data_IF_771200728983
#
_entry.id   IF_771200728983
#
_cell.length_a   1.000
_cell.length_b   1.000
_cell.length_c   1.000
_cell.angle_alpha   90.00
_cell.angle_beta   90.00
_cell.angle_gamma   90.00
#
_symmetry.space_group_name_H-M   'P 1'
#
loop_
_entity.id
_entity.type
_entity.pdbx_description
1 polymer ?
#
# COMPACT_ATOMS: atom_id res chain seq x y z
N UNK A 1 -19.34 15.27 1.43
CA UNK A 1 -18.09 14.78 1.66
C UNK A 1 -18.05 13.07 2.08
N UNK A 2 -19.16 13.00 3.04
CA UNK A 2 -19.18 12.00 3.48
C UNK A 2 -18.77 10.69 2.26
N UNK A 3 -19.85 10.82 1.59
CA UNK A 3 -20.00 9.68 0.04
C UNK A 3 -18.13 9.51 -0.04
N UNK A 4 -17.30 10.63 -0.51
CA UNK A 4 -16.08 10.63 -1.13
C UNK A 4 -15.30 9.68 -0.18
N UNK A 5 -15.20 9.90 1.15
CA UNK A 5 -14.48 9.00 2.35
C UNK A 5 -15.04 7.38 1.80
N UNK A 6 -16.27 7.03 1.60
CA UNK A 6 -16.87 5.85 1.46
C UNK A 6 -16.29 5.12 0.08
N UNK A 7 -16.43 6.09 -0.69
CA UNK A 7 -15.88 5.35 -2.04
C UNK A 7 -14.28 5.17 -2.24
N UNK A 8 -13.43 6.50 -1.85
CA UNK A 8 -11.61 6.35 -1.69
C UNK A 8 -11.82 5.16 -0.78
N UNK A 9 -12.02 4.63 0.24
CA UNK A 9 -11.66 4.02 0.91
C UNK A 9 -12.47 2.49 0.95
N UNK A 10 -13.55 1.88 -0.08
CA UNK A 10 -13.94 1.36 -0.22
C UNK A 10 -12.62 0.64 -1.50
N UNK A 11 -12.76 1.52 -2.30
CA UNK A 11 -11.56 1.75 -3.64
C UNK A 11 -10.49 1.04 -3.41
N UNK A 12 -9.67 1.85 -2.16
CA UNK A 12 -8.42 1.21 -1.66
C UNK A 12 -8.35 0.15 -0.78
N UNK A 13 -9.47 -0.42 -0.38
CA UNK A 13 -9.72 -1.77 0.42
C UNK A 13 -9.59 -2.39 -0.66
N UNK A 14 -10.18 -2.94 -1.25
CA UNK A 14 -10.36 -3.63 -2.60
C UNK A 14 -8.69 -3.82 -2.78
N UNK A 15 -8.13 -2.78 -3.05
CA UNK A 15 -6.70 -2.71 -3.66
C UNK A 15 -5.80 -3.31 -2.81
N UNK A 16 -5.66 -2.41 -1.31
CA UNK A 16 -5.19 -3.39 -0.30
C UNK A 16 -5.27 -5.10 0.15
N UNK A 17 -6.78 -5.42 -0.30
CA UNK A 17 -6.84 -7.15 0.00
C UNK A 17 -6.40 -7.43 -1.08
N UNK A 18 -6.61 -7.13 -2.53
CA UNK A 18 -5.55 -7.70 -3.92
C UNK A 18 -3.96 -7.99 -3.38
N UNK A 19 -3.46 -6.44 -2.52
CA UNK A 19 -1.90 -6.82 -2.43
C UNK A 19 -1.90 -7.77 -1.15
N UNK A 20 -2.12 -8.23 -0.09
CA UNK A 20 -2.08 -9.00 0.74
C UNK A 20 -2.03 -10.35 -0.05
N UNK A 21 -2.50 -11.03 -0.84
CA UNK A 21 -2.17 -12.04 -1.26
C UNK A 21 -0.37 -12.28 -2.15
N UNK A 22 -0.20 -10.64 -2.71
CA UNK A 22 0.75 -10.58 -3.71
C UNK A 22 2.10 -10.60 -2.31
N UNK A 23 1.80 -10.03 -1.45
CA UNK A 23 2.71 -9.73 -0.24
C UNK A 23 2.82 -11.27 0.23
N UNK A 24 2.22 -11.78 0.70
CA UNK A 24 1.77 -13.09 1.00
C UNK A 24 2.63 -14.34 0.19
N UNK A 25 2.59 -14.02 -1.44
CA UNK A 25 3.41 -15.26 -2.44
C UNK A 25 4.52 -14.84 -2.19
N UNK A 26 4.65 -13.61 -1.93
CA UNK A 26 5.73 -12.71 -2.49
C UNK A 26 6.99 -13.48 -1.11
N UNK A 27 6.67 -13.57 0.33
CA UNK A 27 7.12 -13.93 1.31
C UNK A 27 7.58 -15.44 1.03
N UNK A 28 6.29 -16.36 0.72
CA UNK A 28 6.22 -17.57 0.51
C UNK A 28 7.52 -18.25 -0.86
N UNK A 29 7.36 -17.47 -1.85
CA UNK A 29 8.28 -17.51 -2.99
C UNK A 29 9.75 -17.30 -2.62
N UNK A 30 9.95 -16.19 -1.36
CA UNK A 30 11.05 -15.67 -1.29
C UNK A 30 11.70 -15.14 -2.54
N UNK A 31 11.11 -14.16 -3.07
CA UNK A 31 11.51 -13.61 -4.10
C UNK A 31 10.52 -12.21 -3.82
N UNK A 32 11.09 -10.94 -4.34
CA UNK A 32 10.54 -9.85 -4.89
C UNK A 32 10.45 -9.44 -6.19
N UNK A 33 8.64 -9.70 -6.30
CA UNK A 33 8.62 -9.47 -7.69
C UNK A 33 8.38 -8.11 -8.22
N UNK A 34 8.16 -6.85 -7.46
CA UNK A 34 8.22 -5.56 -7.64
C UNK A 34 9.52 -4.99 -7.52
N UNK A 35 9.94 -4.09 -8.65
CA UNK A 35 11.18 -3.48 -8.88
C UNK A 35 11.45 -1.96 -7.82
N UNK A 36 12.35 -2.18 -6.92
CA UNK A 36 12.48 -1.57 -6.17
C UNK A 36 11.91 -0.14 -6.33
N UNK A 37 12.14 0.81 -7.60
CA UNK A 37 11.88 1.91 -7.89
C UNK A 37 10.30 2.12 -8.00
N UNK A 38 9.46 0.83 -8.11
CA UNK A 38 8.09 1.28 -8.53
C UNK A 38 8.14 1.07 -6.63
N UNK A 39 7.78 0.05 -6.02
CA UNK A 39 7.55 -0.01 -4.87
C UNK A 39 8.54 0.86 -3.62
N UNK A 40 9.27 1.39 -4.27
CA UNK A 40 9.55 2.58 -2.89
C UNK A 40 8.82 4.08 -3.65
N UNK A 41 8.72 4.12 -4.79
CA UNK A 41 7.76 5.35 -5.31
C UNK A 41 6.64 5.40 -4.78
N UNK A 42 5.74 4.19 -4.99
CA UNK A 42 4.39 3.82 -4.05
C UNK A 42 4.01 4.39 -2.68
N UNK A 43 4.98 3.67 -1.91
CA UNK A 43 5.36 3.73 -0.97
C UNK A 43 4.97 5.56 -0.12
N UNK A 44 6.21 6.12 -0.91
CA UNK A 44 6.26 7.62 -0.86
C UNK A 44 4.75 8.26 -1.15
N UNK A 45 4.38 7.92 -2.04
CA UNK A 45 2.98 8.56 -2.75
C UNK A 45 1.90 7.85 -1.98
N UNK A 46 1.76 7.02 -1.42
CA UNK A 46 0.38 6.39 -0.51
C UNK A 46 0.92 6.79 0.82
N UNK A 47 2.17 7.28 1.54
CA UNK A 47 1.63 8.25 2.85
C UNK A 47 1.56 9.36 2.31
N UNK A 48 1.88 10.11 1.41
CA UNK A 48 2.07 11.37 1.03
C UNK A 48 0.67 11.62 0.78
N UNK A 49 -0.74 11.03 0.61
CA UNK A 49 -1.59 10.74 0.54
C UNK A 49 -2.55 10.44 1.51
N UNK A 50 -2.26 9.44 1.98
CA UNK A 50 -2.65 9.45 3.77
C UNK A 50 -2.72 10.89 4.30
N UNK A 51 -1.67 11.33 4.43
CA UNK A 51 -1.39 12.54 5.07
C UNK A 51 -2.63 13.67 4.67
N UNK A 52 -2.19 13.96 3.24
CA UNK A 52 -3.69 14.48 2.14
C UNK A 52 -4.77 14.55 2.99
N UNK A 53 -5.21 13.05 3.16
CA UNK A 53 -6.50 12.75 3.68
C UNK A 53 -6.81 12.87 5.03
N UNK A 54 -6.03 12.87 5.87
CA UNK A 54 -6.10 13.52 7.05
C UNK A 54 -6.30 15.35 7.54
N UNK A 55 -5.42 15.86 6.42
CA UNK A 55 -5.57 17.17 6.22
C UNK A 55 -7.26 17.32 5.46
N UNK A 56 -7.57 16.57 4.99
CA UNK A 56 -9.44 16.77 4.46
C UNK A 56 -10.04 16.29 5.74
N UNK A 57 -10.02 15.90 6.80
CA UNK A 57 -10.80 15.12 7.81
C UNK A 57 -11.67 13.96 6.83
N UNK A 58 -10.90 13.08 5.88
CA UNK A 58 -11.50 12.28 5.33
C UNK A 58 -10.58 10.59 5.75
N UNK A 59 -10.83 10.71 7.78
CA UNK A 59 -10.18 9.85 8.23
C UNK A 59 -10.19 8.34 8.04
N UNK A 60 -11.56 7.82 7.25
CA UNK A 60 -11.53 6.47 6.99
C UNK A 60 -10.52 6.12 5.89
N UNK A 61 -10.38 7.03 4.55
CA UNK A 61 -9.76 6.80 3.76
C UNK A 61 -8.36 7.03 3.83
N UNK A 62 -7.80 7.73 4.73
CA UNK A 62 -6.44 7.90 5.39
C UNK A 62 -6.05 6.63 5.70
N UNK A 63 -6.90 6.18 6.68
CA UNK A 63 -6.43 4.64 7.69
C UNK A 63 -6.29 3.80 6.52
N UNK A 64 -7.35 3.59 5.50
CA UNK A 64 -7.05 2.36 4.47
C UNK A 64 -6.01 2.80 3.62
N UNK A 65 -5.67 3.73 3.05
CA UNK A 65 -4.27 4.15 2.22
C UNK A 65 -3.13 4.02 3.45
N UNK A 66 -3.12 4.58 4.22
CA UNK A 66 -2.22 4.02 5.46
C UNK A 66 -1.67 2.17 5.31
N UNK A 67 -2.68 1.48 5.35
CA UNK A 67 -2.90 0.48 5.22
C UNK A 67 -2.24 -0.37 4.01
N UNK A 68 -2.43 0.55 2.80
CA UNK A 68 -2.28 0.34 1.58
C UNK A 68 -1.23 0.17 1.79
N UNK A 69 -0.25 1.66 1.68
CA UNK A 69 1.41 1.93 1.98
C UNK A 69 1.90 0.91 2.76
N UNK A 70 1.86 0.63 4.23
CA UNK A 70 2.00 -0.26 4.73
C UNK A 70 2.40 -1.81 3.64
N UNK A 71 1.35 -2.48 3.32
CA UNK A 71 1.68 -3.67 2.41
C UNK A 71 2.53 -3.32 1.24
N UNK A 72 2.57 -2.29 0.76
CA UNK A 72 3.36 -2.15 -0.45
C UNK A 72 4.86 -1.77 0.54
N UNK A 73 4.80 -1.26 1.80
CA UNK A 73 6.53 -0.96 2.37
C UNK A 73 6.63 -2.48 2.34
N UNK A 74 5.63 -3.75 2.99
CA UNK A 74 6.28 -5.08 2.88
C UNK A 74 6.70 -5.25 1.45
N UNK A 75 6.23 -4.89 0.38
CA UNK A 75 6.78 -5.24 -0.53
C UNK A 75 8.43 -4.84 -1.33
N UNK A 76 8.10 -3.65 -0.82
CA UNK A 76 9.53 -2.80 -0.75
C UNK A 76 10.68 -3.47 -0.19
N UNK A 77 10.51 -3.82 1.11
CA UNK A 77 11.47 -4.64 2.36
C UNK A 77 11.62 -5.97 1.48
N UNK A 78 10.36 -6.77 1.19
CA UNK A 78 10.74 -8.21 0.50
C UNK A 78 11.43 -7.87 -0.49
N UNK A 79 11.68 -6.93 -1.26
CA UNK A 79 12.49 -7.05 -2.64
C UNK A 79 14.26 -6.61 -2.11
N UNK A 80 13.83 -5.96 -0.96
CA UNK A 80 15.40 -5.31 -0.51
C UNK A 80 16.20 -6.62 0.41
N UNK A 81 15.30 -7.55 1.06
CA UNK A 81 15.37 -8.58 1.29
C UNK A 81 16.02 -10.14 0.54
N UNK A 82 14.84 -9.89 -0.83
CA UNK A 82 15.18 -11.32 -1.67
C UNK A 82 16.31 -10.26 -2.59
N UNK A 83 16.71 -9.64 -2.65
CA UNK A 83 17.34 -9.30 -3.82
C UNK A 83 18.20 -9.93 -4.79
N UNK A 84 19.10 -11.44 -3.47
CA UNK A 84 20.03 -11.76 -4.31
C UNK A 84 19.13 -13.64 -4.83
N UNK A 85 18.14 -13.62 -4.85
CA UNK A 85 17.16 -15.12 -5.45
C UNK A 85 16.49 -14.75 -6.78
#
# INVERSE_FOLDING_TARGET
MLWQDFVVAAANFLFTLSLVSQVWHGFKAKKGFILLRTSGLTVIGLYAIALCFLTLSLFFSAAVTALNGTLWLCIFIQRLVYRKA
#
